data_IF_567874953907
#
_entry.id   IF_567874953907
#
_cell.length_a   1.000
_cell.length_b   1.000
_cell.length_c   1.000
_cell.angle_alpha   90.00
_cell.angle_beta   90.00
_cell.angle_gamma   90.00
#
_symmetry.space_group_name_H-M   'P 1'
#
loop_
_entity.id
_entity.type
_entity.pdbx_description
1 polymer ?
#
# COMPACT_ATOMS: atom_id res chain seq x y z
N UNK A 1 -61.29 -27.31 5.87
CA UNK A 1 -60.61 -26.26 6.34
C UNK A 1 -59.22 -26.22 6.28
N UNK A 2 -58.24 -26.42 5.53
CA UNK A 2 -57.07 -26.47 5.79
C UNK A 2 -56.26 -26.01 4.73
N UNK A 3 -56.27 -25.19 4.06
CA UNK A 3 -55.39 -24.22 2.76
C UNK A 3 -55.00 -22.76 2.92
N UNK A 4 -56.14 -22.19 3.18
CA UNK A 4 -55.59 -20.72 3.34
C UNK A 4 -54.65 -20.29 4.37
N UNK A 5 -54.53 -21.31 4.99
CA UNK A 5 -53.14 -20.55 6.06
C UNK A 5 -51.75 -21.36 5.38
N UNK A 6 -52.05 -21.82 4.92
CA UNK A 6 -50.76 -22.68 3.80
C UNK A 6 -49.95 -21.44 2.93
N UNK A 7 -50.71 -21.11 2.60
CA UNK A 7 -50.24 -19.62 1.68
C UNK A 7 -49.80 -18.49 2.06
N UNK A 8 -50.34 -18.39 3.06
CA UNK A 8 -50.19 -17.05 4.13
C UNK A 8 -48.74 -16.72 4.87
N UNK A 9 -48.02 -18.23 5.15
CA UNK A 9 -46.54 -18.37 5.18
C UNK A 9 -45.83 -18.31 4.53
N UNK A 10 -45.93 -18.94 2.85
CA UNK A 10 -45.37 -19.04 1.93
C UNK A 10 -45.48 -17.28 1.41
N UNK A 11 -46.18 -16.53 1.41
CA UNK A 11 -45.56 -15.45 0.96
C UNK A 11 -44.98 -13.97 1.89
N UNK A 12 -44.43 -14.94 2.89
CA UNK A 12 -43.48 -14.18 3.66
C UNK A 12 -41.97 -14.23 3.66
N UNK A 13 -42.00 -15.15 2.53
CA UNK A 13 -40.08 -15.69 2.20
C UNK A 13 -39.73 -14.75 1.03
N UNK A 14 -40.12 -13.98 0.46
CA UNK A 14 -39.58 -13.05 -0.62
C UNK A 14 -39.29 -11.36 -0.22
N UNK A 15 -39.45 -11.18 0.96
CA UNK A 15 -38.41 -9.85 1.43
C UNK A 15 -37.14 -10.20 1.91
N UNK A 16 -35.81 -11.31 1.70
CA UNK A 16 -34.67 -10.82 2.14
C UNK A 16 -34.53 -9.83 1.27
N UNK A 17 -34.12 -8.49 1.08
CA UNK A 17 -33.29 -7.60 0.01
C UNK A 17 -31.62 -8.38 0.44
N UNK A 18 -31.48 -9.13 -0.83
CA UNK A 18 -30.05 -9.24 -0.97
C UNK A 18 -29.31 -8.48 -0.51
N UNK A 19 -29.20 -7.77 0.21
CA UNK A 19 -27.94 -6.57 0.53
C UNK A 19 -26.86 -7.35 0.37
N UNK A 20 -26.31 -7.74 -0.73
CA UNK A 20 -25.00 -7.56 -1.29
C UNK A 20 -24.34 -6.05 -0.39
N UNK A 21 -24.10 -6.24 0.77
CA UNK A 21 -23.17 -4.84 1.05
C UNK A 21 -22.16 -4.68 0.44
N UNK A 22 -21.96 -4.30 -0.70
CA UNK A 22 -21.13 -4.22 -1.85
C UNK A 22 -20.06 -2.58 -1.30
N UNK A 23 -19.58 -2.66 -0.66
CA UNK A 23 -18.41 -1.20 -0.23
C UNK A 23 -18.48 -0.63 -1.12
N UNK A 24 -18.82 0.82 -0.89
CA UNK A 24 -18.26 2.04 -1.93
C UNK A 24 -17.20 1.16 -3.02
N UNK A 25 -17.34 1.61 -4.02
CA UNK A 25 -15.82 2.06 -4.85
C UNK A 25 -15.40 3.09 -4.65
N UNK A 26 -14.92 3.23 -3.38
CA UNK A 26 -13.13 4.71 -3.25
C UNK A 26 -12.20 4.05 -3.96
N UNK A 27 -11.89 5.26 -4.64
CA UNK A 27 -10.32 4.83 -5.38
C UNK A 27 -9.51 6.33 -4.76
N UNK A 28 -8.54 6.50 -3.92
CA UNK A 28 -7.76 6.74 -3.19
C UNK A 28 -5.74 6.87 -3.81
N UNK A 29 -5.68 7.84 -4.37
CA UNK A 29 -3.55 7.91 -4.63
C UNK A 29 -3.34 8.92 -4.09
N UNK A 30 -1.78 8.48 -4.12
CA UNK A 30 -0.85 9.27 -3.18
C UNK A 30 0.06 9.40 -4.22
N UNK A 31 0.72 11.03 -4.04
CA UNK A 31 1.97 11.52 -5.54
C UNK A 31 2.52 12.14 -4.30
N UNK A 32 4.46 12.09 -4.79
CA UNK A 32 4.89 12.63 -4.15
C UNK A 32 5.40 14.23 -5.43
N UNK A 33 5.17 15.40 -4.57
CA UNK A 33 5.68 16.27 -5.57
C UNK A 33 7.02 16.99 -5.68
N UNK A 34 7.62 17.74 -6.50
CA UNK A 34 8.50 18.28 -6.93
C UNK A 34 9.23 18.37 -5.16
N UNK A 35 8.98 18.39 -4.21
CA UNK A 35 9.21 19.52 -3.20
C UNK A 35 9.41 18.75 -2.06
N UNK A 36 8.58 17.45 -2.39
CA UNK A 36 8.53 16.49 -1.33
C UNK A 36 7.35 16.24 -0.65
N UNK A 37 6.20 17.31 -0.98
CA UNK A 37 4.94 16.82 -0.15
C UNK A 37 3.68 15.88 -0.74
N UNK A 38 3.04 15.35 -0.15
CA UNK A 38 2.00 13.78 -0.20
C UNK A 38 0.81 14.99 -1.31
N UNK A 39 0.37 14.97 -2.19
CA UNK A 39 -0.87 15.05 -2.94
C UNK A 39 -1.77 13.86 -2.75
N UNK A 40 -2.73 13.63 -2.07
CA UNK A 40 -3.49 12.91 -1.93
C UNK A 40 -4.93 13.45 -3.05
N UNK A 41 -5.58 12.19 -3.90
CA UNK A 41 -6.42 12.82 -5.01
C UNK A 41 -7.33 11.49 -4.46
N UNK A 42 -9.01 11.38 -4.65
CA UNK A 42 -10.13 10.53 -4.09
C UNK A 42 -11.35 10.81 -5.47
N UNK A 43 -11.78 9.85 -5.44
CA UNK A 43 -13.10 9.82 -6.21
C UNK A 43 -13.69 8.64 -5.38
N UNK A 44 -15.16 8.64 -5.05
CA UNK A 44 -16.08 8.69 -4.17
C UNK A 44 -17.27 8.44 -4.86
N UNK A 45 -18.49 7.55 -4.89
CA UNK A 45 -20.12 7.21 -5.42
C UNK A 45 -20.49 8.60 -5.13
N UNK A 46 -21.58 9.43 -5.65
CA UNK A 46 -22.17 10.80 -5.32
C UNK A 46 -23.05 10.74 -4.24
N UNK A 47 -23.41 9.10 -3.52
CA UNK A 47 -23.88 9.02 -2.57
C UNK A 47 -23.01 9.03 -0.95
N UNK A 48 -21.71 9.13 -1.22
CA UNK A 48 -20.86 9.46 -0.02
C UNK A 48 -20.63 11.01 -0.08
N UNK A 49 -20.93 11.33 1.36
CA UNK A 49 -21.01 13.30 1.51
C UNK A 49 -20.51 13.27 2.98
N UNK A 50 -19.64 14.29 3.33
CA UNK A 50 -19.21 14.93 4.50
C UNK A 50 -17.64 15.29 4.12
N UNK A 51 -17.09 14.28 5.74
CA UNK A 51 -15.49 14.72 5.78
C UNK A 51 -14.58 13.57 5.53
N UNK A 52 -13.45 13.65 5.06
CA UNK A 52 -12.37 13.05 4.71
C UNK A 52 -11.50 13.40 6.38
N UNK A 53 -11.00 12.26 6.87
CA UNK A 53 -10.24 12.47 7.98
C UNK A 53 -8.82 11.55 7.59
N UNK A 54 -7.86 11.90 7.39
CA UNK A 54 -6.57 11.93 6.70
C UNK A 54 -5.20 11.68 8.08
N UNK A 55 -5.14 10.02 8.58
CA UNK A 55 -4.19 10.06 9.58
C UNK A 55 -2.83 9.41 8.94
N UNK A 56 -1.58 9.49 9.45
CA UNK A 56 -0.09 9.11 9.34
C UNK A 56 0.65 8.37 10.12
N UNK A 57 1.23 7.47 9.50
CA UNK A 57 2.23 6.39 10.02
C UNK A 57 3.21 6.42 9.31
N UNK A 58 4.86 6.25 10.11
CA UNK A 58 5.86 5.37 9.23
C UNK A 58 5.82 4.06 9.03
N UNK A 59 4.95 3.66 9.83
CA UNK A 59 4.64 2.11 9.88
C UNK A 59 3.36 1.61 8.87
N UNK A 60 3.09 0.64 7.81
CA UNK A 60 2.55 0.38 6.98
C UNK A 60 1.42 -0.03 7.70
N UNK A 61 1.20 -1.09 9.14
CA UNK A 61 0.30 -2.09 9.39
C UNK A 61 0.15 -1.16 9.88
N UNK A 62 0.77 -0.21 11.08
CA UNK A 62 -0.17 0.50 12.01
C UNK A 62 -0.38 2.06 12.11
N UNK A 63 -1.30 2.51 11.61
CA UNK A 63 -1.86 3.97 11.35
C UNK A 63 -2.78 4.26 12.45
N UNK A 64 -2.70 4.69 13.66
CA UNK A 64 -3.54 4.95 14.61
C UNK A 64 -4.47 6.06 14.52
N UNK A 65 -5.86 5.65 14.09
CA UNK A 65 -6.61 6.62 14.18
C UNK A 65 -7.40 7.70 15.38
N UNK A 66 -6.38 8.49 15.67
CA UNK A 66 -6.40 9.40 16.98
C UNK A 66 -6.82 10.61 16.72
N UNK A 67 -5.47 11.08 16.13
CA UNK A 67 -5.49 12.73 16.08
C UNK A 67 -5.02 12.50 14.00
N UNK A 68 -6.27 13.17 13.29
CA UNK A 68 -5.77 13.74 12.00
C UNK A 68 -5.05 14.79 11.79
N UNK A 69 -3.82 14.27 10.93
CA UNK A 69 -3.01 15.57 10.22
C UNK A 69 -3.49 16.34 9.18
N UNK A 70 -5.10 16.03 8.83
CA UNK A 70 -5.62 16.65 8.26
C UNK A 70 -7.23 16.47 7.74
N UNK A 71 -8.31 17.55 7.61
CA UNK A 71 -9.41 16.79 7.62
C UNK A 71 -9.83 17.81 5.92
N UNK A 72 -10.65 17.30 4.84
CA UNK A 72 -11.11 18.34 4.06
C UNK A 72 -12.83 17.43 3.80
N UNK A 73 -13.40 18.43 2.70
CA UNK A 73 -14.42 17.73 2.06
C UNK A 73 -14.51 16.50 1.28
N UNK A 74 -15.17 15.78 1.40
CA UNK A 74 -14.92 14.60 0.21
C UNK A 74 -15.12 15.14 -1.12
N UNK A 75 -15.95 16.45 -1.16
CA UNK A 75 -16.33 17.07 -2.61
C UNK A 75 -14.72 17.82 -3.01
N UNK A 76 -13.88 17.57 -1.76
CA UNK A 76 -12.62 18.54 -2.54
C UNK A 76 -11.47 17.50 -3.64
N UNK A 77 -11.99 16.38 -3.44
CA UNK A 77 -11.30 15.27 -4.23
C UNK A 77 -9.66 15.56 -3.87
N UNK A 78 -9.05 16.14 -3.39
CA UNK A 78 -7.61 16.65 -3.22
C UNK A 78 -7.88 17.00 -1.78
N UNK A 79 -6.63 16.87 -1.27
CA UNK A 79 -5.79 17.27 -0.08
C UNK A 79 -4.15 17.01 -0.22
N UNK A 80 -3.22 18.26 0.29
CA UNK A 80 -1.74 18.11 0.35
C UNK A 80 -1.42 18.05 2.00
N UNK A 81 -0.45 17.14 2.05
CA UNK A 81 0.12 16.93 3.18
C UNK A 81 1.21 17.35 3.35
N UNK A 82 1.40 18.35 3.89
CA UNK A 82 2.78 18.73 3.71
C UNK A 82 3.84 18.48 4.87
N UNK A 83 5.18 17.75 3.95
CA UNK A 83 6.34 17.04 5.07
C UNK A 83 7.19 17.99 5.36
N UNK A 84 7.27 17.52 7.12
CA UNK A 84 8.88 18.13 7.30
C UNK A 84 10.16 17.49 7.12
N UNK A 85 9.88 16.29 6.21
CA UNK A 85 10.61 15.17 6.48
C UNK A 85 10.55 14.59 5.38
N UNK A 86 10.81 14.91 4.08
CA UNK A 86 11.28 14.48 2.74
C UNK A 86 11.47 13.17 2.40
N UNK A 87 12.87 12.65 3.37
CA UNK A 87 13.34 11.47 3.49
C UNK A 87 12.73 10.18 3.95
N UNK A 88 11.63 10.56 5.23
CA UNK A 88 10.88 9.86 5.63
C UNK A 88 9.30 9.16 4.82
N UNK A 89 9.20 8.32 4.66
CA UNK A 89 8.00 7.19 4.66
C UNK A 89 6.77 7.56 5.14
N UNK A 90 5.70 8.04 4.33
CA UNK A 90 4.43 8.12 5.38
C UNK A 90 3.57 6.83 4.52
N UNK A 91 2.77 6.24 5.54
CA UNK A 91 1.82 5.76 5.16
C UNK A 91 0.43 6.60 5.96
N UNK A 92 -0.97 6.83 4.54
CA UNK A 92 -2.01 7.51 5.25
C UNK A 92 -3.35 6.07 6.17
N UNK A 93 -3.82 6.53 6.43
CA UNK A 93 -5.35 5.70 6.74
C UNK A 93 -6.24 7.06 6.47
N UNK A 94 -7.01 7.02 5.34
CA UNK A 94 -8.59 8.17 5.01
C UNK A 94 -9.43 7.23 5.51
N UNK A 95 -10.21 7.86 6.32
CA UNK A 95 -11.51 7.92 6.65
C UNK A 95 -12.80 9.09 6.64
N UNK A 96 -13.35 8.33 5.28
CA UNK A 96 -14.74 8.85 4.58
C UNK A 96 -15.63 8.46 5.13
N UNK A 97 -15.99 9.84 6.04
CA UNK A 97 -17.62 9.90 6.53
C UNK A 97 -17.37 8.78 7.70
N UNK A 98 -16.48 9.27 8.68
CA UNK A 98 -16.15 8.11 9.46
C UNK A 98 -16.50 6.83 9.35
N UNK A 99 -16.70 6.45 8.53
CA UNK A 99 -17.12 4.52 7.95
C UNK A 99 -16.14 4.29 7.28
N UNK A 100 -15.79 4.63 6.12
CA UNK A 100 -15.29 4.28 4.93
C UNK A 100 -13.45 4.30 5.04
N UNK A 101 -12.57 3.46 5.44
CA UNK A 101 -11.21 3.02 5.52
C UNK A 101 -10.74 2.98 4.40
N UNK A 102 -9.56 3.72 4.04
CA UNK A 102 -8.92 3.25 2.98
C UNK A 102 -7.48 3.55 3.34
N UNK A 103 -6.28 2.88 3.08
CA UNK A 103 -4.67 2.91 3.35
C UNK A 103 -4.15 3.37 2.05
N UNK A 104 -3.20 4.27 1.89
CA UNK A 104 -2.67 5.03 0.91
C UNK A 104 -1.45 4.75 1.25
N UNK A 105 -0.37 5.29 0.39
CA UNK A 105 1.02 5.77 0.42
C UNK A 105 1.34 5.96 -1.03
N UNK A 106 2.83 6.85 -1.55
CA UNK A 106 3.30 7.69 -2.30
C UNK A 106 3.59 6.20 -3.30
N UNK A 107 2.88 5.27 -4.13
CA UNK A 107 3.40 4.77 -4.62
C UNK A 107 4.89 4.41 -5.67
N UNK A 108 5.15 5.14 -6.51
CA UNK A 108 6.36 5.67 -6.85
C UNK A 108 7.37 6.54 -5.84
N UNK A 109 8.32 5.93 -5.49
CA UNK A 109 9.32 6.29 -4.84
C UNK A 109 10.97 7.17 -5.41
N UNK A 110 10.94 8.38 -5.26
CA UNK A 110 11.97 8.73 -6.17
C UNK A 110 12.81 8.86 -4.93
N UNK A 111 14.11 7.75 -5.48
CA UNK A 111 15.46 7.57 -5.04
C UNK A 111 16.28 8.07 -5.98
N UNK A 112 17.00 8.51 -5.95
CA UNK A 112 18.58 9.41 -6.96
C UNK A 112 19.04 7.79 -7.30
N UNK A 113 19.85 7.39 -8.03
CA UNK A 113 20.47 6.25 -8.90
C UNK A 113 19.39 4.77 -8.33
N UNK A 114 18.30 4.29 -7.82
CA UNK A 114 17.42 3.87 -8.47
C UNK A 114 16.29 3.83 -9.13
N UNK A 115 16.12 3.28 -10.49
CA UNK A 115 14.91 3.17 -11.70
C UNK A 115 13.94 3.11 -11.01
N UNK A 116 12.62 3.33 -11.32
CA UNK A 116 11.62 2.53 -11.32
C UNK A 116 11.09 2.13 -10.06
N UNK A 117 11.47 2.56 -8.83
CA UNK A 117 11.51 2.39 -7.58
C UNK A 117 9.91 2.79 -7.21
N UNK A 118 8.82 1.01 -7.03
CA UNK A 118 7.33 1.37 -6.86
C UNK A 118 7.26 0.49 -5.90
N UNK A 119 6.40 0.91 -4.95
CA UNK A 119 5.79 0.28 -3.60
C UNK A 119 4.27 -0.91 -4.66
N UNK A 120 4.39 -1.89 -4.12
CA UNK A 120 3.34 -2.67 -4.69
C UNK A 120 2.37 -2.69 -4.03
N UNK A 121 2.52 -2.00 -2.93
CA UNK A 121 0.59 -1.84 -1.58
C UNK A 121 -0.35 -1.27 -2.35
N UNK A 122 -1.19 -2.15 -1.79
CA UNK A 122 -2.86 -1.14 -2.38
C UNK A 122 -3.25 -1.80 -3.70
N UNK A 123 -2.96 -3.15 -4.26
CA UNK A 123 -3.65 -3.42 -5.42
C UNK A 123 -4.39 -4.51 -5.14
N UNK A 124 -5.65 -4.10 -5.50
CA UNK A 124 -6.47 -5.35 -5.41
C UNK A 124 -6.40 -6.41 -5.81
N UNK A 125 -6.37 -7.72 -4.84
CA UNK A 125 -6.13 -9.04 -5.12
C UNK A 125 -7.97 -9.62 -5.45
N UNK A 126 -7.83 -10.84 -5.84
CA UNK A 126 -9.37 -11.86 -5.87
C UNK A 126 -9.76 -11.85 -4.63
N UNK A 127 -11.17 -11.41 -4.26
CA UNK A 127 -11.60 -11.88 -3.04
C UNK A 127 -11.65 -10.70 -2.05
N UNK A 128 -11.27 -9.37 -2.77
CA UNK A 128 -11.41 -8.16 -2.00
C UNK A 128 -10.34 -7.58 -1.05
N UNK A 129 -9.26 -9.08 -1.20
CA UNK A 129 -7.76 -8.62 -0.10
C UNK A 129 -6.90 -7.44 -0.91
N UNK A 130 -5.98 -7.15 -0.54
CA UNK A 130 -5.27 -5.97 -0.87
C UNK A 130 -3.91 -6.40 -0.92
N UNK A 131 -2.88 -5.74 -1.79
CA UNK A 131 -1.16 -6.14 -1.49
C UNK A 131 -0.96 -5.28 0.01
N UNK A 132 -0.42 -5.46 1.07
CA UNK A 132 -0.09 -4.87 2.09
C UNK A 132 1.02 -3.62 1.43
N UNK A 133 1.14 -2.60 1.97
CA UNK A 133 1.79 -1.71 1.63
C UNK A 133 3.00 -1.67 2.58
N UNK A 134 4.51 -1.48 1.89
CA UNK A 134 5.65 -1.23 2.31
C UNK A 134 6.03 -2.84 2.71
N UNK A 135 5.56 -3.62 1.83
CA UNK A 135 5.90 -5.10 1.49
C UNK A 135 6.82 -5.71 0.44
N UNK A 136 6.25 -5.21 -0.78
CA UNK A 136 6.73 -5.36 -1.70
C UNK A 136 7.06 -4.69 -2.89
N UNK A 137 8.59 -4.34 -3.22
CA UNK A 137 8.70 -3.27 -4.07
C UNK A 137 9.27 -4.15 -5.73
N UNK A 138 8.77 -3.05 -6.36
CA UNK A 138 9.84 -3.37 -7.70
C UNK A 138 10.66 -2.10 -7.83
N UNK A 139 12.03 -2.36 -8.68
CA UNK A 139 12.59 -1.20 -8.85
C UNK A 139 13.52 -2.06 -10.44
N UNK A 140 14.15 -1.20 -11.30
CA UNK A 140 14.91 -1.19 -12.21
C UNK A 140 15.91 -1.38 -11.63
N UNK A 141 17.13 -0.99 -12.38
CA UNK A 141 18.92 -0.75 -12.23
C UNK A 141 18.96 -0.24 -10.93
N UNK A 142 19.50 -0.32 -10.12
CA UNK A 142 20.48 0.44 -8.32
C UNK A 142 21.72 0.29 -9.02
N UNK A 143 21.95 1.95 -9.38
CA UNK A 143 23.13 2.62 -9.79
C UNK A 143 23.93 2.52 -8.46
N UNK A 144 24.83 3.74 -8.68
CA UNK A 144 25.58 4.55 -7.15
C UNK A 144 24.20 5.34 -6.49
N UNK A 145 24.74 4.90 -4.81
CA UNK A 145 23.63 5.74 -4.11
C UNK A 145 24.78 6.97 -3.15
N UNK A 146 23.86 7.96 -3.20
CA UNK A 146 24.68 9.36 -2.71
C UNK A 146 23.78 8.30 -0.46
N UNK A 147 24.42 9.70 0.03
CA UNK A 147 24.20 9.65 1.30
C UNK A 147 22.95 9.43 1.79
N UNK A 148 21.99 10.86 0.87
CA UNK A 148 20.42 11.28 0.72
C UNK A 148 19.99 10.13 0.28
N UNK A 149 20.51 9.57 -0.87
CA UNK A 149 19.25 8.15 -1.46
C UNK A 149 20.05 6.75 -0.52
N UNK A 150 20.62 6.92 0.70
CA UNK A 150 20.98 5.65 1.37
C UNK A 150 19.58 5.64 2.17
N UNK A 151 19.65 7.05 2.95
CA UNK A 151 18.57 7.87 3.94
C UNK A 151 17.55 7.36 3.34
N UNK A 152 16.79 7.92 2.20
CA UNK A 152 15.97 7.45 1.84
C UNK A 152 15.33 5.97 1.55
N UNK A 153 15.91 5.53 0.55
CA UNK A 153 15.82 3.67 1.00
C UNK A 153 16.15 3.30 1.47
N UNK A 154 16.34 3.46 2.95
CA UNK A 154 16.93 2.86 4.74
C UNK A 154 15.21 3.17 4.87
N UNK A 155 14.78 4.27 4.93
CA UNK A 155 13.66 4.81 5.50
C UNK A 155 12.25 4.16 5.29
N UNK A 156 12.55 3.26 3.57
CA UNK A 156 12.01 2.47 3.05
C UNK A 156 11.31 1.52 4.06
N UNK A 157 12.26 0.90 4.66
CA UNK A 157 12.19 -0.16 5.45
C UNK A 157 12.32 -1.87 4.74
N UNK A 158 13.13 -1.48 3.83
CA UNK A 158 13.42 -2.98 2.67
C UNK A 158 14.47 -3.34 3.61
N UNK A 159 14.48 -4.93 3.64
CA UNK A 159 15.67 -5.49 4.16
C UNK A 159 16.61 -6.65 3.27
N UNK A 160 15.93 -6.68 2.03
CA UNK A 160 16.06 -7.51 1.12
C UNK A 160 15.88 -7.36 -0.19
N UNK A 161 16.73 -7.29 -1.06
CA UNK A 161 17.02 -7.50 -2.63
C UNK A 161 17.25 -8.92 -3.23
N UNK A 162 15.72 -8.50 -3.87
CA UNK A 162 16.13 -9.76 -4.81
C UNK A 162 16.60 -9.35 -5.99
N UNK A 163 17.70 -10.18 -6.79
CA UNK A 163 17.95 -9.28 -7.97
C UNK A 163 18.00 -10.71 -9.14
N UNK A 164 17.65 -9.82 -9.93
CA UNK A 164 17.10 -10.86 -11.50
C UNK A 164 18.13 -10.97 -12.11
N UNK A 165 18.60 -9.73 -12.07
CA UNK A 165 19.71 -10.04 -13.30
C UNK A 165 21.17 -9.99 -12.89
N UNK A 166 21.98 -10.62 -13.90
CA UNK A 166 22.90 -11.75 -13.82
C UNK A 166 24.51 -11.04 -13.78
N UNK A 167 23.88 -9.10 -13.54
CA UNK A 167 25.15 -8.05 -14.18
C UNK A 167 25.49 -7.95 -12.37
N UNK A 168 25.01 -8.60 -11.27
CA UNK A 168 25.62 -7.88 -10.49
C UNK A 168 26.26 -8.43 -9.54
N UNK A 169 27.45 -7.66 -9.30
CA UNK A 169 28.49 -8.43 -8.56
C UNK A 169 28.58 -8.42 -6.79
N UNK A 170 29.29 -9.51 -6.19
CA UNK A 170 29.20 -9.52 -4.68
C UNK A 170 29.69 -8.20 -4.08
N UNK A 171 30.10 -7.51 -4.89
CA UNK A 171 30.67 -5.77 -4.21
C UNK A 171 29.42 -4.90 -3.85
N UNK A 172 28.51 -5.13 -4.49
CA UNK A 172 27.16 -4.53 -4.52
C UNK A 172 26.14 -5.21 -2.85
N UNK A 173 26.71 -6.51 -2.68
CA UNK A 173 25.97 -7.29 -2.14
C UNK A 173 26.74 -6.53 -0.33
N UNK A 174 27.92 -6.57 -0.24
CA UNK A 174 28.88 -6.36 0.79
C UNK A 174 28.56 -4.74 0.44
N UNK A 175 28.40 -3.46 -0.12
CA UNK A 175 28.28 -2.46 -0.12
C UNK A 175 26.32 -2.37 0.94
N UNK A 176 25.90 -2.50 0.45
CA UNK A 176 24.14 -2.83 0.91
C UNK A 176 24.34 -3.47 2.31
N UNK A 177 24.99 -4.65 2.45
CA UNK A 177 25.16 -4.84 3.83
C UNK A 177 25.34 -3.89 4.91
N UNK A 178 26.75 -4.07 4.44
CA UNK A 178 27.96 -2.75 5.50
C UNK A 178 26.99 -1.04 5.77
N UNK A 179 26.64 -0.79 4.49
CA UNK A 179 26.58 0.67 4.84
C UNK A 179 24.70 0.86 5.32
N UNK A 180 23.65 -0.03 4.92
CA UNK A 180 22.65 0.09 5.29
C UNK A 180 21.95 -1.27 5.86
N UNK A 181 22.41 -2.59 6.26
CA UNK A 181 21.63 -3.81 6.71
C UNK A 181 21.18 -4.46 5.50
N UNK A 182 21.15 -4.28 4.34
CA UNK A 182 20.10 -4.86 3.27
C UNK A 182 21.09 -6.22 3.08
N UNK A 183 20.43 -7.11 2.52
CA UNK A 183 20.82 -8.39 2.27
C UNK A 183 20.56 -8.54 0.53
N UNK A 184 21.12 -8.70 -0.29
CA UNK A 184 21.06 -9.06 -1.68
C UNK A 184 20.94 -10.65 -1.74
N UNK A 185 19.68 -11.51 -2.69
CA UNK A 185 19.76 -12.54 -2.90
C UNK A 185 20.06 -12.49 -4.51
N UNK A 186 20.69 -13.29 -5.15
CA UNK A 186 21.10 -13.55 -6.75
C UNK A 186 20.08 -14.39 -7.00
N UNK A 187 19.38 -14.44 -8.07
CA UNK A 187 18.30 -16.19 -8.86
C UNK A 187 18.82 -15.68 -10.12
N UNK A 188 19.61 -16.28 -10.78
CA UNK A 188 19.31 -16.49 -12.37
C UNK A 188 18.54 -17.15 -12.37
N UNK A 189 17.98 -17.08 -13.84
CA UNK A 189 17.27 -17.58 -14.62
C UNK A 189 17.08 -19.11 -14.74
N UNK A 190 18.22 -19.20 -14.50
CA UNK A 190 18.33 -21.32 -15.17
C UNK A 190 18.13 -22.00 -13.52
N UNK A 191 18.42 -21.37 -12.11
CA UNK A 191 17.97 -22.19 -11.20
C UNK A 191 17.62 -21.48 -9.83
N UNK A 192 16.92 -21.57 -9.25
CA UNK A 192 16.46 -20.68 -8.11
C UNK A 192 16.35 -21.69 -6.85
N UNK A 193 17.80 -22.65 -6.93
CA UNK A 193 18.14 -23.61 -5.53
C UNK A 193 18.54 -22.74 -4.63
N UNK A 194 17.65 -22.16 -3.50
CA UNK A 194 18.05 -22.03 -2.20
C UNK A 194 16.70 -22.20 -1.45
N UNK A 195 16.48 -22.70 -0.97
CA UNK A 195 15.90 -23.30 0.30
C UNK A 195 15.22 -22.46 0.92
N UNK A 196 15.67 -21.22 1.33
CA UNK A 196 15.83 -19.92 2.09
C UNK A 196 14.36 -18.83 1.45
N UNK A 197 14.52 -18.96 -0.28
CA UNK A 197 13.78 -18.06 -0.45
C UNK A 197 12.02 -18.91 -1.10
N UNK A 198 12.14 -20.11 -0.52
CA UNK A 198 10.63 -20.90 -0.34
C UNK A 198 10.40 -20.74 0.79
N UNK A 199 11.03 -20.61 2.25
CA UNK A 199 10.55 -20.37 3.26
C UNK A 199 10.38 -18.48 3.41
N UNK A 200 10.85 -17.76 2.72
CA UNK A 200 9.85 -16.70 2.45
C UNK A 200 8.69 -16.61 1.79
N UNK A 201 8.63 -17.33 0.95
CA UNK A 201 7.37 -17.06 0.15
C UNK A 201 6.32 -18.21 0.53
N UNK A 202 6.75 -19.33 1.75
CA UNK A 202 5.84 -19.89 2.20
C UNK A 202 5.15 -19.29 3.78
N UNK A 203 6.07 -18.75 4.43
CA UNK A 203 5.90 -17.73 5.76
C UNK A 203 4.41 -16.42 5.62
N UNK A 204 4.36 -16.26 4.17
CA UNK A 204 3.43 -15.62 4.40
C UNK A 204 1.96 -16.57 4.01
N UNK A 205 1.66 -16.76 5.55
CA UNK A 205 0.08 -17.41 5.87
C UNK A 205 -0.79 -16.11 5.97
N UNK A 206 -1.38 -16.10 4.84
CA UNK A 206 -3.11 -16.07 3.73
C UNK A 206 -3.71 -15.31 4.73
#
# INVERSE_FOLDING_TARGET
MTYKNLLSYLTLLFILPSCTSRSPNIVAVCEEDKVGNNIIKWETPSRIKGKVKVYASTSPDRIPPRNPIAIADISDHRLTVVTNDPVQRYYYLMVFDNRYRVKIAGRKIDILGVQNLYDIGGYKLNGGRNVKWGKLYRAGEIGNLNHYALNKLKNTGIRTIVNLDNTFSEQKDIFFKKKIGIQCYFCSFIYCWKPDIQRLAAKGDY
#
